data_IF_621066268516
#
_entry.id   IF_621066268516
#
_cell.length_a   1.000
_cell.length_b   1.000
_cell.length_c   1.000
_cell.angle_alpha   90.00
_cell.angle_beta   90.00
_cell.angle_gamma   90.00
#
_symmetry.space_group_name_H-M   'P 1'
#
loop_
_entity.id
_entity.type
_entity.pdbx_description
1 polymer ?
#
# COMPACT_ATOMS: atom_id res chain seq x y z
N UNK A 1 5.80 8.01 -14.40
CA UNK A 1 4.58 7.05 -14.78
C UNK A 1 3.32 8.07 -14.51
N UNK A 2 2.61 8.01 -15.57
CA UNK A 2 1.19 9.09 -15.63
C UNK A 2 0.43 8.82 -14.51
N UNK A 3 -0.01 10.07 -13.54
CA UNK A 3 -0.93 10.19 -12.99
C UNK A 3 -2.46 9.18 -12.92
N UNK A 4 -2.93 9.56 -14.10
CA UNK A 4 -4.20 9.03 -14.66
C UNK A 4 -4.79 8.27 -13.72
N UNK A 5 -4.42 6.63 -13.36
CA UNK A 5 -5.47 5.71 -12.79
C UNK A 5 -5.26 6.51 -11.07
N UNK A 6 -5.16 7.01 -10.53
CA UNK A 6 -4.52 7.84 -9.03
C UNK A 6 -5.86 8.81 -9.46
N UNK A 7 -5.89 10.07 -10.22
CA UNK A 7 -6.76 10.81 -10.26
C UNK A 7 -8.54 10.39 -10.93
N UNK A 8 -8.18 9.00 -11.62
CA UNK A 8 -9.23 8.52 -11.67
C UNK A 8 -9.88 7.65 -10.33
N UNK A 9 -9.18 7.09 -9.69
CA UNK A 9 -9.03 6.90 -8.43
C UNK A 9 -9.58 7.52 -7.08
N UNK A 10 -9.00 9.04 -7.37
CA UNK A 10 -9.94 10.03 -6.39
C UNK A 10 -11.34 10.16 -6.73
N UNK A 11 -11.29 10.37 -8.33
CA UNK A 11 -12.76 10.74 -8.63
C UNK A 11 -13.81 10.03 -8.79
N UNK A 12 -13.53 8.63 -8.59
CA UNK A 12 -14.60 8.00 -8.62
C UNK A 12 -15.05 7.17 -7.10
N UNK A 13 -13.95 7.16 -6.25
CA UNK A 13 -14.21 6.47 -4.37
C UNK A 13 -14.42 7.80 -3.61
N UNK A 14 -14.39 9.18 -4.03
CA UNK A 14 -14.26 10.04 -3.49
C UNK A 14 -13.21 9.88 -1.99
N UNK A 15 -12.01 9.39 -2.56
CA UNK A 15 -11.27 9.30 -1.45
C UNK A 15 -10.00 10.48 -2.01
N UNK A 16 -9.18 11.03 -0.97
CA UNK A 16 -8.21 11.80 -1.34
C UNK A 16 -7.13 11.42 -1.51
N UNK A 17 -6.33 11.25 -2.36
CA UNK A 17 -4.90 10.95 -1.92
C UNK A 17 -4.00 12.13 -1.49
N UNK A 18 -3.04 11.30 -0.44
CA UNK A 18 -2.15 12.77 0.11
C UNK A 18 -1.32 13.23 -0.88
N UNK A 19 -1.06 14.56 -0.85
CA UNK A 19 -0.31 15.09 -1.48
C UNK A 19 1.58 14.48 -1.63
N UNK A 20 1.66 14.00 -0.73
CA UNK A 20 2.96 13.12 -0.75
C UNK A 20 2.94 12.36 -1.94
N UNK A 21 1.83 11.72 -1.63
CA UNK A 21 1.90 10.18 -2.56
C UNK A 21 1.85 10.49 -4.26
N UNK A 22 0.99 11.74 -4.22
CA UNK A 22 0.92 11.83 -5.79
C UNK A 22 1.89 12.45 -5.82
N UNK A 23 2.91 13.52 -5.43
CA UNK A 23 3.91 13.70 -5.58
C UNK A 23 5.26 12.94 -5.85
N UNK A 24 5.03 12.15 -4.65
CA UNK A 24 6.09 10.28 -5.55
C UNK A 24 5.89 9.87 -6.67
N UNK A 25 4.52 10.07 -7.07
CA UNK A 25 4.20 9.19 -8.17
C UNK A 25 4.95 10.08 -9.00
N UNK A 26 4.91 11.31 -8.65
CA UNK A 26 5.33 12.31 -9.89
C UNK A 26 6.91 12.54 -10.09
N UNK A 27 7.53 12.37 -9.28
CA UNK A 27 8.93 12.37 -9.36
C UNK A 27 9.13 11.23 -9.12
N UNK A 28 9.03 9.89 -8.66
CA UNK A 28 9.69 8.85 -8.69
C UNK A 28 9.43 7.71 -9.39
N UNK A 29 8.18 8.24 -10.23
CA UNK A 29 7.57 7.07 -11.14
C UNK A 29 9.02 6.42 -12.31
N UNK A 30 9.45 6.04 -12.61
CA UNK A 30 10.34 5.59 -13.05
C UNK A 30 10.76 4.50 -11.87
N UNK A 31 11.09 4.24 -10.54
CA UNK A 31 11.14 3.44 -9.77
C UNK A 31 10.09 2.80 -9.74
N UNK A 32 8.72 3.10 -9.55
CA UNK A 32 7.73 2.53 -9.23
C UNK A 32 7.79 1.77 -10.52
N UNK A 33 8.03 2.08 -11.56
CA UNK A 33 8.07 1.28 -13.23
C UNK A 33 9.10 0.42 -12.58
N UNK A 34 10.36 0.53 -12.50
CA UNK A 34 11.53 -0.73 -12.21
C UNK A 34 11.03 -1.70 -11.06
N UNK A 35 10.01 -1.00 -10.08
CA UNK A 35 10.04 -2.24 -8.88
C UNK A 35 8.30 -3.26 -9.58
N UNK A 36 7.50 -2.58 -10.39
CA UNK A 36 7.11 -3.81 -11.44
C UNK A 36 6.73 -4.68 -12.22
N UNK A 37 8.48 -3.75 -12.65
CA UNK A 37 8.87 -4.75 -13.80
C UNK A 37 9.38 -5.97 -13.43
N UNK A 38 10.16 -5.60 -12.10
CA UNK A 38 10.83 -6.71 -11.14
C UNK A 38 9.84 -7.59 -10.64
N UNK A 39 8.86 -7.38 -10.36
CA UNK A 39 8.15 -8.09 -9.08
C UNK A 39 7.06 -9.34 -10.42
N UNK A 40 7.69 -9.41 -11.40
CA UNK A 40 7.01 -10.67 -12.70
C UNK A 40 5.93 -11.28 -12.58
N UNK A 41 5.46 -11.99 -11.04
CA UNK A 41 4.35 -12.15 -11.27
C UNK A 41 3.07 -11.39 -10.84
N UNK A 42 2.04 -11.23 -11.97
CA UNK A 42 1.04 -10.30 -11.71
C UNK A 42 0.27 -10.09 -10.50
N UNK A 43 0.21 -11.20 -9.76
CA UNK A 43 0.13 -11.20 -8.51
C UNK A 43 0.38 -10.47 -7.16
N UNK A 44 1.62 -9.78 -7.71
CA UNK A 44 2.84 -8.51 -6.50
C UNK A 44 2.38 -7.38 -7.28
N UNK A 45 1.62 -6.72 -6.92
CA UNK A 45 0.92 -4.93 -6.78
C UNK A 45 2.03 -4.48 -5.71
N UNK A 46 2.45 -4.14 -5.91
CA UNK A 46 2.90 -3.07 -4.50
C UNK A 46 2.33 -1.95 -4.88
N UNK A 47 2.25 -1.21 -5.78
CA UNK A 47 1.64 0.06 -6.35
C UNK A 47 0.72 -0.39 -7.48
N UNK A 48 -0.31 0.07 -7.43
CA UNK A 48 -1.16 -0.29 -8.36
C UNK A 48 -1.22 0.28 -9.20
N UNK A 49 -1.43 0.29 -10.37
CA UNK A 49 -2.23 1.00 -11.62
C UNK A 49 -3.64 0.94 -12.19
N UNK A 50 -4.04 0.50 -11.41
CA UNK A 50 -5.88 -0.18 -11.63
C UNK A 50 -6.53 1.02 -10.81
N UNK A 51 -7.13 1.41 -11.30
CA UNK A 51 -7.96 2.58 -10.43
C UNK A 51 -9.22 2.03 -10.02
N UNK A 52 -10.00 0.62 -10.55
CA UNK A 52 -10.97 0.30 -10.03
C UNK A 52 -10.73 -0.88 -8.98
N UNK A 53 -9.44 -1.59 -9.05
CA UNK A 53 -9.32 -2.61 -7.85
C UNK A 53 -8.59 -1.39 -6.46
N UNK A 54 -8.33 -0.90 -6.79
CA UNK A 54 -8.22 0.59 -5.70
C UNK A 54 -9.21 0.95 -4.91
N UNK A 55 -10.24 1.36 -6.09
CA UNK A 55 -11.28 1.83 -5.73
C UNK A 55 -12.48 0.39 -4.53
N UNK A 56 -12.45 -1.04 -4.93
CA UNK A 56 -12.80 -1.87 -4.80
C UNK A 56 -12.15 -2.25 -3.10
N UNK A 57 -10.67 -2.18 -3.04
CA UNK A 57 -9.81 -2.54 -1.84
C UNK A 57 -10.17 -2.00 -0.84
N UNK A 58 -10.18 -0.28 -1.38
CA UNK A 58 -10.76 0.67 -0.49
C UNK A 58 -11.96 0.96 0.10
N UNK A 59 -13.16 0.49 -0.65
CA UNK A 59 -14.23 0.48 -0.28
C UNK A 59 -15.28 -0.72 0.59
N UNK A 60 -14.13 -1.91 0.61
CA UNK A 60 -13.76 -3.43 1.42
C UNK A 60 -13.62 -2.50 2.99
N UNK A 61 -12.71 -2.03 2.87
CA UNK A 61 -11.84 -2.16 3.97
C UNK A 61 -11.85 -0.80 4.69
N UNK A 62 -13.19 -0.28 4.24
CA UNK A 62 -13.92 0.98 4.74
C UNK A 62 -15.25 0.85 5.18
N UNK A 63 -16.06 -0.64 4.18
CA UNK A 63 -17.43 -0.64 4.43
C UNK A 63 -16.98 -1.82 5.62
N UNK A 64 -16.60 -2.48 5.80
CA UNK A 64 -16.09 -3.14 7.30
C UNK A 64 -16.65 -2.48 8.63
N UNK A 65 -16.85 -1.94 8.71
CA UNK A 65 -17.15 -1.04 10.07
C UNK A 65 -16.55 -0.94 11.22
N UNK A 66 -16.47 -2.21 11.79
CA UNK A 66 -16.24 -3.50 12.64
C UNK A 66 -16.14 -4.92 12.18
N UNK A 67 -15.49 -5.09 11.22
CA UNK A 67 -15.22 -6.71 10.41
C UNK A 67 -13.05 -6.18 10.70
N UNK A 68 -12.56 -7.94 10.15
CA UNK A 68 -11.54 -8.04 10.29
C UNK A 68 -10.52 -7.24 9.67
N UNK A 69 -10.94 -6.83 8.10
CA UNK A 69 -10.71 -5.90 7.11
C UNK A 69 -11.00 -4.29 7.25
N UNK A 70 -11.45 -3.97 8.57
CA UNK A 70 -11.71 -2.65 9.06
C UNK A 70 -10.15 -1.56 9.24
N UNK A 71 -9.88 -0.95 8.46
CA UNK A 71 -8.54 0.21 8.10
C UNK A 71 -8.73 1.30 8.07
N UNK A 72 -9.33 1.96 8.81
CA UNK A 72 -9.44 3.59 9.42
C UNK A 72 -8.10 4.50 9.30
N UNK A 73 -8.40 5.58 8.87
CA UNK A 73 -6.86 6.53 8.50
C UNK A 73 -6.02 6.09 7.43
N UNK A 74 -6.21 4.85 6.18
CA UNK A 74 -5.58 4.56 5.45
C UNK A 74 -5.62 4.47 4.09
N UNK A 75 -5.02 4.75 3.08
CA UNK A 75 -5.91 4.20 1.50
C UNK A 75 -4.64 3.20 1.50
N UNK A 76 -5.26 1.68 0.94
CA UNK A 76 -4.37 0.85 0.39
C UNK A 76 -4.43 1.35 -1.16
N UNK A 77 -2.84 0.81 -1.26
CA UNK A 77 -2.55 1.15 -2.72
C UNK A 77 -1.82 0.28 -3.48
N UNK A 78 -1.53 -1.06 -2.96
CA UNK A 78 -1.13 -2.19 -3.47
C UNK A 78 -1.84 -3.83 -2.65
N UNK A 79 -0.91 -4.78 -2.60
CA UNK A 79 -0.46 -6.06 -2.49
C UNK A 79 0.68 -6.30 -2.86
N UNK A 80 1.10 -7.63 -1.86
CA UNK A 80 2.30 -7.90 -2.51
C UNK A 80 2.00 -9.78 -3.34
N UNK A 81 1.00 -10.04 -3.21
CA UNK A 81 0.65 -11.29 -4.00
C UNK A 81 0.15 -12.53 -2.95
N UNK A 82 0.96 -12.43 -1.64
CA UNK A 82 0.90 -13.37 -0.85
C UNK A 82 -0.30 -12.94 0.49
N UNK A 83 -1.39 -12.11 0.38
CA UNK A 83 -1.84 -11.96 1.50
C UNK A 83 -1.86 -10.50 2.10
N UNK A 84 -0.85 -9.63 1.88
CA UNK A 84 -0.20 -8.50 2.24
C UNK A 84 -0.35 -7.54 1.67
N UNK A 85 -1.37 -6.41 2.09
CA UNK A 85 -1.80 -5.22 1.85
C UNK A 85 -0.66 -3.75 1.83
N UNK A 86 -0.67 -3.36 1.07
CA UNK A 86 0.17 -1.94 1.54
C UNK A 86 -0.67 -0.96 0.97
N UNK A 87 -0.59 0.18 2.38
CA UNK A 87 -1.16 1.02 2.86
C UNK A 87 -0.71 2.19 3.36
N UNK A 88 -1.12 3.11 2.52
CA UNK A 88 -0.56 4.85 3.52
C UNK A 88 -1.73 5.32 3.95
N UNK A 89 -0.79 6.78 4.67
CA UNK A 89 -1.44 7.46 5.06
C UNK A 89 -2.42 7.95 5.05
N UNK A 90 -4.04 8.66 5.61
CA UNK A 90 -4.76 9.50 4.46
C UNK A 90 -4.41 10.91 5.43
N UNK A 91 -3.49 11.33 6.32
CA UNK A 91 -2.26 12.44 7.17
C UNK A 91 -1.30 12.94 6.00
N UNK A 92 -1.49 14.35 5.35
CA UNK A 92 -0.78 14.52 4.46
C UNK A 92 0.79 14.70 5.37
N UNK A 93 0.89 15.36 6.62
CA UNK A 93 1.99 15.02 7.78
C UNK A 93 2.58 13.26 8.32
N UNK A 94 2.03 12.53 7.73
CA UNK A 94 2.58 11.51 8.06
C UNK A 94 2.97 10.59 6.62
N UNK A 95 4.05 10.60 6.30
CA UNK A 95 4.06 9.90 5.19
C UNK A 95 4.33 8.12 5.64
N UNK A 96 4.04 8.03 6.20
CA UNK A 96 4.46 6.22 6.94
C UNK A 96 3.55 5.21 5.62
N UNK A 97 4.66 4.22 4.99
CA UNK A 97 3.71 3.08 4.56
C UNK A 97 3.81 1.66 5.39
N UNK A 98 2.61 1.29 5.33
CA UNK A 98 2.60 0.17 6.46
C UNK A 98 2.04 -1.35 5.64
N UNK A 99 2.94 -2.13 5.53
CA UNK A 99 2.77 -3.81 4.90
C UNK A 99 1.74 -4.53 6.10
N UNK A 100 0.56 -4.79 5.78
CA UNK A 100 -0.59 -5.46 6.65
C UNK A 100 -0.84 -6.54 6.23
N UNK A 101 -0.20 -7.64 6.88
CA UNK A 101 -0.40 -8.80 7.08
C UNK A 101 -2.19 -9.57 7.32
N UNK A 102 -2.49 -10.18 6.45
CA UNK A 102 -4.27 -10.30 6.50
C UNK A 102 -4.31 -11.79 7.72
N UNK A 103 -3.45 -12.28 7.63
CA UNK A 103 -3.39 -13.68 8.12
C UNK A 103 -2.94 -13.68 9.82
N UNK A 104 -2.16 -12.06 9.98
CA UNK A 104 -1.93 -11.82 11.47
C UNK A 104 -2.75 -10.57 11.91
N UNK A 105 -3.81 -10.46 11.09
CA UNK A 105 -4.55 -8.65 11.61
C UNK A 105 -5.21 -8.85 12.72
N UNK A 106 -5.75 -9.57 13.26
CA UNK A 106 -6.02 -9.89 14.90
C UNK A 106 -5.16 -9.62 15.99
N UNK A 107 -3.68 -10.39 15.51
CA UNK A 107 -2.31 -9.86 16.60
C UNK A 107 -2.15 -8.41 16.43
N UNK A 108 -2.20 -7.56 15.31
CA UNK A 108 -1.91 -5.74 15.56
C UNK A 108 -3.47 -5.23 16.39
N UNK A 109 -4.30 -6.12 16.26
CA UNK A 109 -5.71 -4.92 16.88
C UNK A 109 -5.66 -4.84 18.46
N UNK A 110 -5.76 -3.15 18.12
CA UNK A 110 -6.42 -2.61 19.58
C UNK A 110 -8.16 -3.52 20.11
N UNK A 111 -7.63 -4.28 20.96
CA UNK A 111 -9.25 -4.56 21.74
C UNK A 111 -10.53 -4.53 21.68
N UNK A 112 -9.87 -2.77 22.08
CA UNK A 112 -10.93 -1.76 22.14
C UNK A 112 -11.51 -0.95 21.41
N UNK A 113 -11.00 -0.39 20.24
CA UNK A 113 -11.25 -0.16 19.23
C UNK A 113 -11.71 -1.08 18.39
N UNK A 114 -11.05 -2.12 18.39
CA UNK A 114 -10.96 -3.22 16.95
C UNK A 114 -10.36 -2.68 16.04
N UNK A 115 -9.88 -1.56 16.23
CA UNK A 115 -8.97 -1.21 14.59
C UNK A 115 -7.41 -1.49 15.05
N UNK A 116 -6.47 -1.34 13.54
CA UNK A 116 -5.02 -1.66 13.98
C UNK A 116 -4.67 -1.06 14.58
N UNK A 117 -3.67 -1.06 15.47
CA UNK A 117 -2.62 -0.34 16.26
C UNK A 117 -1.43 -0.21 15.29
N UNK A 118 -1.48 0.93 14.47
CA UNK A 118 -0.39 1.42 13.53
C UNK A 118 0.65 1.73 14.44
N UNK A 119 0.50 0.85 15.40
CA UNK A 119 2.47 1.40 16.25
C UNK A 119 2.22 0.20 16.49
N UNK A 120 1.55 -0.58 16.44
CA UNK A 120 2.47 -2.59 16.92
C UNK A 120 3.85 -2.71 16.20
N UNK A 121 4.05 -3.05 17.01
CA UNK A 121 5.89 -3.57 16.59
C UNK A 121 6.26 -4.62 15.83
N UNK A 122 5.35 -5.76 15.80
CA UNK A 122 5.19 -6.79 14.15
C UNK A 122 4.78 -6.23 13.28
N UNK A 123 4.11 -5.19 13.27
CA UNK A 123 3.69 -4.46 12.21
C UNK A 123 5.14 -4.28 10.78
N UNK A 124 5.02 -4.47 9.82
CA UNK A 124 5.94 -3.68 9.26
C UNK A 124 5.68 -1.99 8.58
N UNK A 125 6.66 -1.19 8.81
CA UNK A 125 6.39 -0.07 8.65
C UNK A 125 7.67 0.83 7.44
N UNK A 126 7.79 1.47 7.03
CA UNK A 126 8.17 2.39 6.39
C UNK A 126 8.38 3.62 6.74
N UNK A 127 9.08 4.79 7.04
CA UNK A 127 8.97 6.09 6.88
C UNK A 127 8.16 6.83 5.84
N UNK A 128 8.33 6.28 4.53
CA UNK A 128 8.02 7.07 3.80
C UNK A 128 8.19 6.13 2.32
N UNK A 129 7.44 6.33 1.03
CA UNK A 129 7.07 5.71 -0.26
C UNK A 129 8.80 5.17 -0.65
N UNK A 130 9.57 6.03 -0.70
CA UNK A 130 10.89 6.07 -1.59
C UNK A 130 11.75 5.04 -0.53
N UNK A 131 11.57 4.63 0.65
CA UNK A 131 12.26 4.23 1.36
C UNK A 131 11.66 2.11 1.01
N UNK A 132 9.91 2.10 1.05
CA UNK A 132 9.66 1.51 0.58
C UNK A 132 9.76 0.95 -1.10
N UNK A 133 9.60 1.68 -1.76
CA UNK A 133 10.15 0.86 -3.20
C UNK A 133 11.68 0.67 -3.24
N UNK A 134 12.47 1.63 -2.43
CA UNK A 134 13.96 1.03 -2.65
C UNK A 134 14.45 -0.29 -1.96
N UNK A 135 13.52 -0.35 -1.45
CA UNK A 135 13.88 -1.40 -0.03
C UNK A 135 13.29 -2.75 -0.95
N UNK A 136 12.64 -2.70 -1.49
CA UNK A 136 11.53 -4.20 -2.36
C UNK A 136 12.57 -3.77 -3.47
N UNK A 137 12.73 -2.82 -4.03
CA UNK A 137 13.71 -3.03 -5.55
C UNK A 137 14.78 -4.06 -5.31
N UNK A 138 15.45 -3.74 -4.09
CA UNK A 138 16.15 -4.38 -3.64
C UNK A 138 16.42 -5.80 -3.17
N UNK A 139 15.65 -6.14 -2.24
CA UNK A 139 14.71 -7.54 -1.71
C UNK A 139 14.61 -8.40 -3.62
N UNK A 140 13.97 -7.83 -4.42
CA UNK A 140 13.63 -8.63 -5.29
C UNK A 140 14.89 -8.53 -6.41
N UNK A 141 15.86 -7.65 -6.57
CA UNK A 141 16.87 -7.90 -7.32
C UNK A 141 17.77 -9.06 -6.78
N UNK A 142 18.11 -9.03 -5.45
CA UNK A 142 19.03 -9.94 -4.40
C UNK A 142 18.20 -11.09 -4.80
N UNK A 143 16.97 -11.07 -4.62
CA UNK A 143 16.25 -12.73 -5.45
C UNK A 143 16.61 -13.02 -6.82
N UNK A 144 16.46 -12.17 -7.73
CA UNK A 144 16.42 -12.76 -9.03
C UNK A 144 18.33 -13.30 -8.86
N UNK A 145 18.87 -12.68 -8.68
CA UNK A 145 20.50 -13.09 -8.61
C UNK A 145 20.48 -14.35 -8.13
N UNK A 146 19.75 -15.06 -7.79
CA UNK A 146 20.00 -15.99 -6.82
C UNK A 146 19.51 -17.18 -7.39
N UNK A 147 19.04 -17.31 -8.70
CA UNK A 147 18.89 -18.08 -9.70
C UNK A 147 19.37 -17.91 -11.24
N UNK A 148 20.23 -17.50 -11.14
CA UNK A 148 21.22 -17.06 -12.23
C UNK A 148 22.36 -18.03 -12.26
#
# INVERSE_FOLDING_TARGET
MPLSPYLEFEKNSSIALPTHFTQFISEHGDRVSKLLDLAENEDNIFISRDSNWMIAANVESRDSKSGPFYLPHVIVIGHDGAGNLIAISENESDERVWVVDFDYINDYRNPETLTIDWNHEDLEVYSNLILFVEEQIELLSELDEDWD
#
